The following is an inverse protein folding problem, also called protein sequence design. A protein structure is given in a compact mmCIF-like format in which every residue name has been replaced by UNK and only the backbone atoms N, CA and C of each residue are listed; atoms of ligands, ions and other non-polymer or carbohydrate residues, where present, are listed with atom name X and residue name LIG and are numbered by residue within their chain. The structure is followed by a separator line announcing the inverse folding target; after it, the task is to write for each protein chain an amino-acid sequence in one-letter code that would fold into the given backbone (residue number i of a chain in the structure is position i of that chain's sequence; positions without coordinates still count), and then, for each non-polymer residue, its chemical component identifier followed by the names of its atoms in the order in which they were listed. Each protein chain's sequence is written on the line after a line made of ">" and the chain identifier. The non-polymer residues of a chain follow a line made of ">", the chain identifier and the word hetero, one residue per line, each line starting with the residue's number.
data_IF_635734389118
#
_entry.id   IF_635734389118
#
_cell.length_a   1.000
_cell.length_b   1.000
_cell.length_c   1.000
_cell.angle_alpha   90.00
_cell.angle_beta   90.00
_cell.angle_gamma   90.00
#
_symmetry.space_group_name_H-M   'P 1'
#
loop_
_entity.id
_entity.type
_entity.pdbx_description
1 polymer ?
#
# COMPACT_ATOMS: atom_id res chain seq x y z
N UNK A 1 4.08 -1.48 14.23
CA UNK A 1 4.49 -0.42 13.64
C UNK A 1 5.57 -0.83 12.11
N UNK A 2 5.58 -0.63 11.07
CA UNK A 2 6.39 -1.09 10.05
C UNK A 2 7.50 0.42 9.38
N UNK A 3 8.26 0.01 9.36
CA UNK A 3 9.32 1.15 8.76
C UNK A 3 9.28 1.39 7.17
N UNK A 4 9.19 2.62 6.38
CA UNK A 4 8.99 2.81 5.33
C UNK A 4 9.41 3.56 4.14
N UNK A 5 10.33 3.32 3.35
CA UNK A 5 11.25 3.64 2.62
C UNK A 5 10.76 5.32 1.13
N UNK A 6 10.52 5.89 2.08
CA UNK A 6 9.94 7.05 0.81
C UNK A 6 11.16 7.10 -0.17
N UNK A 7 10.23 6.39 -1.30
CA UNK A 7 11.05 6.73 -2.67
C UNK A 7 10.00 6.90 -3.90
N UNK A 8 11.04 8.32 -4.48
CA UNK A 8 10.70 8.92 -5.32
C UNK A 8 10.41 8.32 -6.32
N UNK A 9 10.96 7.33 -6.95
CA UNK A 9 10.60 6.67 -7.88
C UNK A 9 9.63 5.99 -8.37
N UNK A 10 8.94 6.04 -7.13
CA UNK A 10 7.26 4.54 -6.61
C UNK A 10 6.31 5.84 -7.54
N UNK A 11 6.04 5.95 -8.96
CA UNK A 11 4.98 6.31 -9.66
C UNK A 11 3.57 5.44 -9.33
N UNK A 12 3.23 4.52 -8.79
CA UNK A 12 2.36 3.64 -8.69
C UNK A 12 1.10 4.21 -8.16
N UNK A 13 -0.47 4.55 -9.03
CA UNK A 13 -1.32 4.96 -8.83
C UNK A 13 -2.39 3.87 -9.28
N UNK A 14 -3.85 4.39 -8.53
CA UNK A 14 -4.59 3.86 -9.10
C UNK A 14 -5.03 4.20 -10.78
N UNK A 15 -5.13 3.78 -12.06
CA UNK A 15 -4.94 4.27 -13.13
C UNK A 15 -6.61 5.39 -13.16
N UNK A 16 -7.77 5.15 -12.20
CA UNK A 16 -8.77 5.96 -12.37
C UNK A 16 -8.88 7.02 -11.32
N UNK A 17 -8.58 6.82 -10.41
CA UNK A 17 -8.89 7.92 -9.25
C UNK A 17 -7.69 8.85 -9.22
N UNK A 18 -6.36 8.13 -9.94
CA UNK A 18 -4.93 8.74 -9.46
C UNK A 18 -4.60 8.63 -8.02
N UNK A 19 -5.39 8.18 -7.15
CA UNK A 19 -5.28 7.50 -5.55
C UNK A 19 -3.47 7.16 -5.91
N UNK A 20 -2.66 7.37 -4.64
CA UNK A 20 -1.37 7.26 -4.56
C UNK A 20 -1.34 5.67 -4.13
N UNK A 21 -0.45 4.49 -4.81
CA UNK A 21 -0.15 3.56 -4.21
C UNK A 21 1.17 3.03 -3.21
N UNK A 22 1.07 2.91 -2.08
CA UNK A 22 2.16 2.21 -0.86
C UNK A 22 1.85 0.68 -1.41
N UNK A 23 3.69 0.23 -1.35
CA UNK A 23 3.59 -1.53 -1.26
C UNK A 23 4.19 -1.64 -0.01
N UNK A 24 3.54 -2.65 0.87
CA UNK A 24 3.90 -3.45 1.80
C UNK A 24 4.87 -5.01 2.05
N UNK A 25 5.48 -5.36 1.90
CA UNK A 25 5.81 -6.49 2.14
C UNK A 25 5.09 -7.38 2.54
N UNK A 26 4.10 -8.77 2.84
CA UNK A 26 3.06 -9.33 2.99
C UNK A 26 3.83 -9.94 4.30
N UNK A 27 4.98 -10.29 4.15
CA UNK A 27 4.87 -11.00 5.54
C UNK A 27 5.29 -10.09 6.66
N UNK A 28 5.29 -9.06 6.63
CA UNK A 28 5.25 -7.98 7.37
C UNK A 28 3.76 -7.18 7.70
N UNK A 29 2.39 -7.28 6.54
CA UNK A 29 1.73 -7.04 6.61
C UNK A 29 0.36 -7.72 7.45
N UNK A 30 1.54 -9.27 7.65
CA UNK A 30 0.44 -9.56 8.68
C UNK A 30 0.73 -9.81 10.05
N UNK A 31 0.93 -8.86 10.83
CA UNK A 31 1.29 -7.88 12.23
C UNK A 31 -0.20 -6.60 11.95
N UNK A 32 -0.67 -6.19 10.73
CA UNK A 32 -1.14 -5.17 10.43
C UNK A 32 -2.09 -5.08 9.96
N UNK A 33 -2.57 -6.29 8.85
CA UNK A 33 -3.95 -6.85 8.66
C UNK A 33 -4.33 -7.81 8.60
N UNK A 34 -5.51 -8.03 8.66
CA UNK A 34 -6.79 -8.73 9.16
C UNK A 34 -6.34 -10.43 7.99
N UNK A 35 -6.12 -11.29 8.29
CA UNK A 35 -5.70 -12.33 7.53
C UNK A 35 -6.63 -12.69 6.42
N UNK A 36 -7.78 -12.39 6.67
CA UNK A 36 -9.24 -12.28 5.48
C UNK A 36 -8.52 -11.53 4.19
N UNK A 37 -8.21 -10.53 4.65
CA UNK A 37 -7.78 -9.26 3.79
C UNK A 37 -6.19 -9.28 3.25
N UNK A 38 -5.35 -10.11 3.93
CA UNK A 38 -4.15 -10.48 2.99
C UNK A 38 -4.07 -11.95 2.20
N UNK A 39 -5.08 -13.15 1.96
CA UNK A 39 -5.66 -14.27 1.38
C UNK A 39 -6.13 -13.07 0.11
N UNK A 40 -6.79 -11.90 0.14
CA UNK A 40 -7.59 -11.62 -1.10
C UNK A 40 -6.69 -10.32 -1.92
N UNK A 41 -5.42 -9.66 -1.57
CA UNK A 41 -4.72 -9.25 -1.52
C UNK A 41 -3.27 -10.01 -2.20
N UNK A 42 -3.03 -10.95 -1.92
CA UNK A 42 -1.93 -12.36 -2.54
C UNK A 42 -1.99 -12.83 -3.50
N UNK A 43 -3.70 -13.13 -3.88
CA UNK A 43 -3.68 -13.19 -5.40
C UNK A 43 -5.06 -12.66 -5.91
N UNK A 44 -4.57 -11.99 -7.19
CA UNK A 44 -5.65 -11.39 -8.30
C UNK A 44 -6.87 -12.21 -8.41
N UNK A 45 -6.86 -13.48 -8.39
CA UNK A 45 -8.14 -14.26 -8.54
C UNK A 45 -8.92 -14.50 -7.64
N UNK A 46 -8.54 -14.09 -6.42
CA UNK A 46 -9.24 -13.57 -4.84
C UNK A 46 -10.24 -12.59 -5.20
N UNK A 47 -9.77 -11.75 -6.05
CA UNK A 47 -10.54 -10.37 -6.47
C UNK A 47 -12.06 -10.47 -7.34
N UNK A 48 -12.16 -12.42 -7.69
CA UNK A 48 -13.06 -12.44 -8.38
C UNK A 48 -14.26 -13.11 -7.23
N UNK A 49 -14.03 -13.00 -6.11
CA UNK A 49 -15.52 -13.31 -5.32
C UNK A 49 -14.64 -13.28 -4.30
N UNK A 50 -14.47 -11.01 -4.18
CA UNK A 50 -13.76 -10.74 -2.75
C UNK A 50 -15.04 -10.90 -1.72
N UNK A 51 -14.78 -11.17 -0.08
CA UNK A 51 -15.82 -11.04 0.92
C UNK A 51 -16.81 -9.71 0.52
N UNK A 52 -17.72 -9.22 1.02
CA UNK A 52 -18.66 -8.09 0.63
C UNK A 52 -17.97 -7.05 1.05
N UNK A 53 -17.45 -7.20 2.58
CA UNK A 53 -17.07 -6.46 3.36
C UNK A 53 -15.50 -5.35 2.26
N UNK A 54 -15.25 -6.26 1.72
CA UNK A 54 -13.87 -5.72 0.53
C UNK A 54 -14.31 -5.29 -0.37
N UNK A 55 -15.08 -5.83 -0.95
CA UNK A 55 -15.45 -5.64 -2.74
C UNK A 55 -15.20 -3.86 -2.83
N UNK A 56 -15.63 -3.69 -2.24
CA UNK A 56 -15.92 -1.80 -2.72
C UNK A 56 -14.41 -1.01 -2.47
N UNK A 57 -13.46 -1.66 -1.54
CA UNK A 57 -11.86 -1.20 -0.86
C UNK A 57 -10.94 -2.02 -1.63
N UNK A 58 -11.26 -2.50 -2.63
CA UNK A 58 -10.34 -3.75 -3.73
C UNK A 58 -10.26 -2.70 -4.45
N UNK A 59 -8.99 -2.67 -5.29
CA UNK A 59 -8.49 -2.45 -6.86
C UNK A 59 -7.50 -3.39 -7.36
N UNK A 60 -7.70 -3.15 -8.28
CA UNK A 60 -6.40 -3.81 -9.65
C UNK A 60 -5.74 -2.74 -10.12
N UNK A 61 -4.52 -2.61 -9.73
CA UNK A 61 -3.12 -1.77 -10.01
C UNK A 61 -2.40 -2.28 -10.83
N UNK A 62 -2.86 -1.92 -12.60
CA UNK A 62 -1.90 -1.91 -13.62
C UNK A 62 -0.57 -1.18 -12.87
N UNK A 63 0.56 -2.14 -13.23
CA UNK A 63 2.25 -1.83 -12.82
C UNK A 63 2.92 -2.21 -13.87
N UNK A 64 4.52 -1.83 -13.79
CA UNK A 64 5.57 -2.39 -14.56
C UNK A 64 6.67 -2.57 -14.05
N UNK A 65 6.98 -3.26 -12.90
CA UNK A 65 8.51 -3.71 -12.52
C UNK A 65 9.50 -3.57 -13.85
N UNK A 66 11.03 -2.89 -13.42
CA UNK A 66 12.11 -3.03 -14.07
C UNK A 66 12.20 -4.08 -14.85
N UNK A 67 12.68 -4.68 -15.71
CA UNK A 67 12.59 -5.54 -16.52
C UNK A 67 11.59 -6.30 -16.40
N UNK A 68 10.43 -6.31 -16.21
CA UNK A 68 9.10 -6.83 -16.55
C UNK A 68 7.89 -6.72 -16.86
N UNK A 69 7.37 -7.54 -17.89
CA UNK A 69 6.02 -6.90 -18.54
C UNK A 69 5.12 -6.57 -17.82
N UNK A 70 3.56 -5.69 -18.47
CA UNK A 70 2.90 -5.53 -17.19
C UNK A 70 2.28 -6.55 -16.75
N UNK A 71 2.13 -5.90 -15.36
CA UNK A 71 2.08 -6.98 -14.25
C UNK A 71 0.46 -5.87 -13.40
N UNK A 72 0.00 -7.07 -12.78
CA UNK A 72 -1.27 -6.77 -12.18
C UNK A 72 -1.10 -6.39 -10.32
N UNK A 73 -1.18 -5.63 -9.71
CA UNK A 73 -1.39 -5.76 -8.42
C UNK A 73 -2.43 -5.54 -7.75
N UNK A 74 -3.12 -6.14 -6.92
CA UNK A 74 -4.04 -5.89 -5.95
C UNK A 74 -3.57 -4.73 -4.88
N UNK A 75 -4.61 -4.08 -4.74
CA UNK A 75 -4.34 -2.81 -3.59
C UNK A 75 -5.84 -3.06 -2.81
N UNK A 76 -5.76 -2.17 -1.10
CA UNK A 76 -7.14 -1.93 -0.92
C UNK A 76 -7.08 -0.39 -0.20
N UNK A 77 -8.45 -0.06 0.44
CA UNK A 77 -8.10 1.11 0.40
C UNK A 77 -9.02 1.14 1.57
N UNK A 78 -7.28 1.11 2.72
CA UNK A 78 -7.60 1.41 4.09
C UNK A 78 -8.57 2.66 4.60
N UNK A 79 -9.31 2.76 5.44
CA UNK A 79 -10.44 4.43 6.26
C UNK A 79 -9.06 5.18 6.38
N UNK A 80 -7.93 5.15 6.72
CA UNK A 80 -6.78 5.69 6.92
C UNK A 80 -5.32 4.90 7.00
N UNK A 81 -4.77 6.14 6.69
CA UNK A 81 -3.15 5.83 6.79
C UNK A 81 -2.47 6.20 7.71
N UNK A 82 -1.71 5.74 8.36
CA UNK A 82 -0.94 6.73 9.58
C UNK A 82 0.55 6.77 9.32
N UNK A 83 0.79 7.84 9.44
CA UNK A 83 2.36 7.42 8.47
C UNK A 83 3.26 8.83 10.03
N UNK A 84 4.20 8.53 10.42
CA UNK A 84 5.04 8.82 11.81
C UNK A 84 6.60 9.25 10.86
N UNK A 85 6.81 10.85 10.25
CA UNK A 85 7.70 11.56 9.86
C UNK A 85 8.12 12.41 10.23
N UNK A 86 9.34 13.04 10.46
CA UNK A 86 10.25 13.73 11.14
C UNK A 86 9.64 14.39 12.70
N UNK A 87 9.30 13.36 13.30
CA UNK A 87 8.61 13.18 14.69
C UNK A 87 6.89 13.64 14.88
N UNK A 88 6.61 13.86 13.73
CA UNK A 88 5.35 14.06 13.49
C UNK A 88 3.97 12.61 12.70
N UNK A 89 3.09 13.20 13.68
CA UNK A 89 2.02 12.33 13.11
C UNK A 89 0.97 12.79 11.81
N UNK A 90 1.33 11.95 10.33
CA UNK A 90 0.66 12.35 9.02
C UNK A 90 -1.02 11.44 9.02
N UNK A 91 -1.92 11.77 8.20
CA UNK A 91 -2.62 11.09 8.50
C UNK A 91 -3.16 12.05 6.40
N UNK A 92 -3.01 10.31 6.17
CA UNK A 92 -3.12 10.11 4.77
C UNK A 92 -4.38 9.31 4.58
N UNK A 93 -5.86 10.31 4.09
CA UNK A 93 -7.24 10.10 3.56
C UNK A 93 -7.08 9.55 2.24
N UNK A 94 -6.30 9.92 1.62
CA UNK A 94 -6.30 9.18 -0.45
C UNK A 94 -5.24 8.27 -0.27
N UNK A 95 -4.95 6.90 0.29
CA UNK A 95 -4.04 6.01 -0.40
C UNK A 95 -4.61 4.62 -0.39
N UNK A 96 -3.64 4.05 -1.14
CA UNK A 96 -4.16 2.39 -1.26
C UNK A 96 -2.84 1.97 -1.22
N UNK A 97 -2.93 0.80 -0.50
CA UNK A 97 -2.11 -0.27 -0.01
C UNK A 97 -2.12 -1.74 -0.75
N UNK A 98 -0.96 -2.05 -1.47
CA UNK A 98 -0.36 -3.10 -2.31
C UNK A 98 0.42 -4.05 -1.14
N UNK A 99 0.04 -5.11 -1.88
CA UNK A 99 0.98 -6.27 -1.08
C UNK A 99 2.62 -6.70 -2.04
N UNK A 100 3.47 -6.79 -2.08
CA UNK A 100 4.28 -7.44 -2.47
C UNK A 100 4.36 -8.63 -1.57
N UNK A 101 4.44 -9.77 -2.29
CA UNK A 101 5.03 -11.31 -1.99
C UNK A 101 6.56 -11.40 -1.98
N UNK A 102 7.10 -10.81 -2.63
CA UNK A 102 8.47 -10.56 -2.18
C UNK A 102 9.42 -9.61 -1.30
N UNK A 103 10.00 -10.04 -0.85
CA UNK A 103 10.99 -9.22 0.14
C UNK A 103 11.12 -7.93 -0.61
N UNK A 104 10.41 -6.51 0.07
CA UNK A 104 10.78 -5.58 -0.41
C UNK A 104 12.89 -4.78 -0.34
N UNK A 105 13.25 -5.34 0.45
CA UNK A 105 14.55 -4.81 1.12
C UNK A 105 15.37 -6.01 1.18
N UNK A 106 16.25 -6.71 0.78
CA UNK A 106 17.49 -7.43 0.77
C UNK A 106 18.06 -7.70 2.27
N UNK A 107 18.28 -6.51 2.75
CA UNK A 107 18.96 -6.22 4.25
C UNK A 107 17.53 -6.18 5.42
N UNK A 108 16.31 -5.82 4.90
CA UNK A 108 14.94 -5.62 5.73
C UNK A 108 15.65 -4.19 6.58
N UNK A 109 16.54 -3.16 5.51
CA UNK A 109 15.86 -2.02 6.07
C UNK A 109 14.63 -1.38 6.06
N UNK A 110 13.36 -1.83 5.17
CA UNK A 110 12.20 -1.42 5.19
C UNK A 110 11.07 -1.96 5.02
N UNK A 111 10.30 -2.17 5.44
CA UNK A 111 9.15 -3.16 5.66
C UNK A 111 8.14 -2.68 4.42
N UNK A 112 8.40 -1.20 4.00
CA UNK A 112 6.84 -0.99 3.07
C UNK A 112 7.39 -0.10 2.08
N UNK A 113 7.13 0.71 0.72
CA UNK A 113 7.85 1.74 0.04
C UNK A 113 6.41 2.90 -0.24
N UNK A 114 6.69 3.88 0.62
CA UNK A 114 5.60 5.09 0.57
C UNK A 114 6.04 5.71 -0.78
N UNK A 115 4.86 5.92 -1.29
CA UNK A 115 4.36 6.91 -2.24
C UNK A 115 4.58 8.13 -1.65
N UNK A 116 5.19 8.87 -2.74
CA UNK A 116 6.01 10.53 -1.96
C UNK A 116 4.60 11.39 -1.56
N UNK A 117 3.67 11.24 -2.64
CA UNK A 117 2.70 12.12 -2.31
C UNK A 117 1.58 11.83 -1.11
N UNK A 118 2.09 10.57 -0.71
CA UNK A 118 1.35 10.36 0.91
C UNK A 118 1.78 11.41 1.64
N UNK A 119 2.78 11.26 1.65
CA UNK A 119 3.91 12.23 2.91
C UNK A 119 3.52 13.87 2.58
N UNK A 120 3.67 14.12 1.40
CA UNK A 120 3.11 15.61 0.82
C UNK A 120 1.69 16.41 1.09
N UNK A 121 1.24 14.89 1.05
CA UNK A 121 -0.72 15.52 1.25
C UNK A 121 -1.32 14.61 2.14
N UNK A 122 -0.52 14.47 3.39
CA UNK A 122 -0.85 14.28 4.81
C UNK A 122 -0.96 15.01 5.65
N UNK A 123 -2.44 14.99 5.96
CA UNK A 123 -2.48 16.35 6.78
C UNK A 123 -2.04 16.12 8.47
N UNK A 124 -0.67 16.35 8.99
CA UNK A 124 -0.27 17.00 10.16
C UNK A 124 -1.34 16.85 11.28
N UNK A 125 -1.02 15.75 12.33
CA UNK A 125 -2.15 15.61 13.31
C UNK A 125 -1.71 16.32 13.92
N UNK A 126 -1.82 18.12 14.40
CA UNK A 126 -1.25 18.50 15.57
C UNK A 126 -2.46 18.12 16.96
N UNK A 127 -1.63 17.72 18.25
CA UNK A 127 -1.80 17.43 19.31
C UNK A 127 -2.94 18.81 19.90
N UNK A 128 -4.29 18.40 19.95
CA UNK A 128 -5.25 19.93 20.85
C UNK A 128 -4.86 19.73 22.02
#
# INVERSE_FOLDING_TARGET
>A
MLRGLIDSGNQLVDPLTKTPVMVVEQEKAKAVLPEELLGCLSSPMMLASPPERWVHRLRLIPYRAVGSGPQMMAAVKPDRIMLRYENEWLEVAQGLVALSADPLSTDGEYDCIVHPKMVQAGRKLTAS
#
